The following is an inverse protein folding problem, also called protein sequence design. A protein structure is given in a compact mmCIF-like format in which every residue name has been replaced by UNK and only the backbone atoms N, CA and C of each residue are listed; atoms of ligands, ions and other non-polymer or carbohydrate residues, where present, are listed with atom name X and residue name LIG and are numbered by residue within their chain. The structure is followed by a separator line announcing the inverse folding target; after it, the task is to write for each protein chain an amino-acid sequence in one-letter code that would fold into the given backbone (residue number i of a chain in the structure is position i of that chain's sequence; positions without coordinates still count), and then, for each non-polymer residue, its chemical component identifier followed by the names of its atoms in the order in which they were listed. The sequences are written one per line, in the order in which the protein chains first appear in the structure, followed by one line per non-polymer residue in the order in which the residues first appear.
data_IF_803856217488
#
_entry.id   IF_803856217488
#
_cell.length_a   1.000
_cell.length_b   1.000
_cell.length_c   1.000
_cell.angle_alpha   90.00
_cell.angle_beta   90.00
_cell.angle_gamma   90.00
#
_symmetry.space_group_name_H-M   'P 1'
#
loop_
_entity.id
_entity.type
_entity.pdbx_description
1 polymer ?
#
# COMPACT_ATOMS: atom_id res chain seq x y z
N UNK A 1 12.83 -41.98 20.89
CA UNK A 1 13.59 -41.66 19.49
C UNK A 1 12.41 -40.83 18.92
N UNK A 2 12.76 -39.80 17.90
CA UNK A 2 11.44 -38.71 17.21
C UNK A 2 10.83 -38.02 18.63
N UNK A 3 10.84 -36.78 18.53
CA UNK A 3 11.22 -35.74 17.30
C UNK A 3 11.88 -34.12 18.49
N UNK A 4 12.66 -34.47 19.02
CA UNK A 4 14.08 -32.94 18.77
C UNK A 4 13.79 -32.27 17.56
N UNK A 5 12.72 -31.35 16.99
CA UNK A 5 12.13 -30.58 16.25
C UNK A 5 11.29 -29.79 16.60
N UNK A 6 11.14 -28.19 17.35
CA UNK A 6 10.52 -27.45 16.96
C UNK A 6 10.93 -26.26 17.46
N UNK A 7 11.82 -26.16 18.33
CA UNK A 7 12.64 -24.90 19.42
C UNK A 7 13.39 -23.81 18.72
N UNK A 8 14.20 -25.09 17.43
CA UNK A 8 14.83 -24.32 16.27
C UNK A 8 14.26 -23.74 15.35
N UNK A 9 12.97 -23.56 15.15
CA UNK A 9 12.22 -23.19 13.79
C UNK A 9 11.52 -21.83 14.76
N UNK A 10 11.13 -22.05 15.67
CA UNK A 10 10.43 -20.97 16.33
C UNK A 10 11.57 -19.67 16.93
N UNK A 11 13.10 -20.34 17.55
CA UNK A 11 14.01 -18.91 17.15
C UNK A 11 14.47 -18.92 15.71
N UNK A 12 14.23 -19.53 14.92
CA UNK A 12 14.68 -19.43 13.56
C UNK A 12 13.79 -18.26 12.93
N UNK A 13 12.43 -18.37 13.21
CA UNK A 13 11.66 -17.05 12.28
C UNK A 13 11.90 -15.76 12.70
N UNK A 14 12.41 -15.26 13.62
CA UNK A 14 12.52 -14.09 14.34
C UNK A 14 14.46 -14.01 14.32
N UNK A 15 14.91 -15.42 15.30
CA UNK A 15 16.14 -15.96 14.81
C UNK A 15 16.87 -15.72 13.65
N UNK A 16 15.89 -15.98 12.36
CA UNK A 16 16.64 -15.81 10.93
C UNK A 16 16.51 -14.83 10.12
N UNK A 17 15.59 -14.29 10.73
CA UNK A 17 15.39 -12.63 10.49
C UNK A 17 16.65 -11.53 10.89
N UNK A 18 17.23 -11.91 12.18
CA UNK A 18 17.94 -12.04 13.01
C UNK A 18 19.67 -12.34 12.45
N UNK A 19 19.31 -14.05 11.85
CA UNK A 19 20.45 -14.73 11.73
C UNK A 19 21.42 -14.62 10.46
N UNK A 20 20.31 -14.19 9.32
CA UNK A 20 20.99 -13.49 7.46
C UNK A 20 21.66 -12.76 8.22
N UNK A 21 21.80 -11.94 9.08
CA UNK A 21 22.44 -10.62 9.76
C UNK A 21 24.19 -11.59 10.67
N UNK A 22 24.64 -11.22 9.62
CA UNK A 22 26.53 -11.71 10.29
C UNK A 22 26.38 -11.37 11.29
N UNK A 23 26.21 -10.45 11.96
CA UNK A 23 26.90 -9.45 13.12
C UNK A 23 25.56 -9.17 14.03
N UNK A 24 25.36 -9.77 14.37
CA UNK A 24 24.42 -9.90 15.66
C UNK A 24 25.04 -10.55 16.90
N UNK A 25 24.67 -9.55 18.24
CA UNK A 25 25.64 -9.40 19.44
C UNK A 25 24.54 -10.63 20.17
N UNK A 26 24.73 -11.86 19.83
CA UNK A 26 23.98 -13.22 19.80
C UNK A 26 23.95 -12.99 21.59
N UNK A 27 24.73 -12.31 22.49
CA UNK A 27 24.54 -12.90 24.03
C UNK A 27 23.57 -12.00 24.40
N UNK A 28 23.36 -10.83 23.92
CA UNK A 28 22.64 -9.12 24.05
C UNK A 28 21.09 -9.71 23.76
N UNK A 29 20.96 -10.03 22.61
CA UNK A 29 19.69 -10.57 21.91
C UNK A 29 19.13 -12.21 22.51
N UNK A 30 20.12 -12.59 23.40
CA UNK A 30 19.50 -13.84 24.15
C UNK A 30 19.25 -13.29 25.24
N UNK A 31 19.56 -12.26 26.23
CA UNK A 31 19.63 -11.34 27.16
C UNK A 31 18.31 -11.16 26.99
N UNK A 32 17.70 -10.59 25.93
CA UNK A 32 16.27 -9.45 25.65
C UNK A 32 15.45 -10.63 25.76
N UNK A 33 15.58 -11.88 25.16
CA UNK A 33 14.31 -12.94 24.83
C UNK A 33 14.63 -13.82 26.08
N UNK A 34 15.99 -14.18 26.81
CA UNK A 34 15.33 -14.49 28.71
C UNK A 34 14.99 -13.63 29.79
N UNK A 35 15.26 -12.02 29.08
CA UNK A 35 14.47 -11.56 30.22
C UNK A 35 12.87 -11.37 30.15
N UNK A 36 12.25 -11.54 28.79
CA UNK A 36 10.97 -11.41 28.34
C UNK A 36 10.35 -12.53 28.71
N UNK A 37 10.98 -13.54 29.25
CA UNK A 37 10.04 -15.24 29.15
C UNK A 37 10.66 -15.75 30.57
N UNK A 38 9.39 -16.04 31.41
CA UNK A 38 9.31 -17.13 32.35
C UNK A 38 9.62 -18.23 31.99
N UNK A 39 10.33 -19.20 32.64
CA UNK A 39 11.09 -20.28 31.75
C UNK A 39 10.09 -21.65 31.51
N UNK A 40 8.56 -21.42 31.72
CA UNK A 40 7.80 -22.26 31.58
C UNK A 40 6.84 -22.56 30.51
N UNK A 41 6.78 -21.61 29.60
CA UNK A 41 5.70 -21.13 28.68
C UNK A 41 6.11 -21.61 27.33
N UNK A 42 7.08 -21.54 26.66
CA UNK A 42 7.93 -21.49 25.22
C UNK A 42 7.26 -22.03 24.00
N UNK A 43 6.43 -22.86 24.22
CA UNK A 43 5.76 -23.54 23.15
C UNK A 43 4.58 -23.24 22.42
N UNK A 44 3.74 -22.61 23.33
CA UNK A 44 2.21 -22.34 23.12
C UNK A 44 2.19 -20.73 22.88
N UNK A 45 3.00 -20.29 23.47
CA UNK A 45 3.16 -18.75 23.08
C UNK A 45 3.58 -18.29 21.47
N UNK A 46 4.37 -18.62 21.30
CA UNK A 46 4.55 -18.23 19.82
C UNK A 46 4.34 -18.86 18.87
N UNK A 47 3.90 -19.99 19.32
CA UNK A 47 3.12 -20.58 17.65
C UNK A 47 1.93 -19.91 17.52
N UNK A 48 1.46 -19.05 17.95
CA UNK A 48 0.11 -18.39 17.85
C UNK A 48 -0.08 -17.37 17.58
N UNK A 49 1.12 -16.21 18.05
CA UNK A 49 0.98 -14.81 17.66
C UNK A 49 1.89 -14.58 16.88
N UNK A 50 1.13 -13.54 16.14
CA UNK A 50 1.73 -12.84 15.14
C UNK A 50 3.46 -12.07 15.84
N UNK A 51 3.83 -11.88 14.96
CA UNK A 51 5.70 -12.02 14.55
C UNK A 51 5.92 -10.18 15.52
N UNK A 52 5.03 -9.54 15.05
CA UNK A 52 4.97 -8.19 15.56
C UNK A 52 4.89 -7.78 16.91
N UNK A 53 3.54 -8.97 16.99
CA UNK A 53 2.89 -8.91 18.59
C UNK A 53 4.55 -9.29 19.39
N UNK A 54 4.56 -9.97 19.23
CA UNK A 54 5.80 -10.66 20.06
C UNK A 54 7.48 -9.18 20.45
N UNK A 55 7.61 -8.92 19.11
CA UNK A 55 8.52 -7.59 19.28
C UNK A 55 7.87 -6.10 20.10
N UNK A 56 6.88 -6.54 19.81
CA UNK A 56 6.00 -5.15 20.65
C UNK A 56 5.81 -5.44 22.15
N UNK A 57 5.53 -6.84 22.87
CA UNK A 57 6.24 -7.34 23.71
C UNK A 57 7.00 -7.19 24.31
N UNK A 58 8.22 -7.92 23.74
CA UNK A 58 9.44 -7.75 24.14
C UNK A 58 9.77 -6.22 24.27
N UNK A 59 9.93 -5.56 23.90
CA UNK A 59 9.73 -3.64 24.10
C UNK A 59 9.47 -3.45 25.00
N UNK A 60 8.10 -3.49 24.96
CA UNK A 60 7.10 -3.08 26.41
C UNK A 60 7.96 -3.65 27.68
N UNK A 61 8.20 -5.18 27.37
CA UNK A 61 8.80 -5.56 29.05
C UNK A 61 9.63 -5.15 29.13
N UNK A 62 10.74 -5.02 28.54
CA UNK A 62 12.22 -4.16 28.88
C UNK A 62 11.47 -2.42 29.09
N UNK A 63 10.96 -2.09 28.45
CA UNK A 63 10.58 -0.79 29.14
C UNK A 63 9.86 -0.23 30.17
N UNK A 64 9.16 -1.43 31.28
CA UNK A 64 8.80 -1.52 32.07
C UNK A 64 9.42 -1.97 33.13
N UNK A 65 10.44 -2.88 32.76
CA UNK A 65 11.65 -3.28 33.55
C UNK A 65 13.05 -1.44 34.22
N UNK A 66 13.21 -1.16 32.95
CA UNK A 66 13.56 -0.15 32.74
C UNK A 66 13.21 1.16 33.86
N UNK A 67 11.97 1.27 33.87
CA UNK A 67 10.88 2.07 34.44
C UNK A 67 11.00 1.90 35.82
N UNK A 68 11.11 0.42 36.29
CA UNK A 68 11.27 -0.33 37.37
C UNK A 68 11.96 0.20 38.29
N UNK A 69 13.33 0.80 37.63
CA UNK A 69 15.21 0.80 38.09
C UNK A 69 15.53 -0.64 37.93
N UNK A 70 15.21 -1.64 36.94
CA UNK A 70 15.57 -2.77 36.60
C UNK A 70 17.19 -2.35 36.13
N UNK A 71 18.51 -3.02 36.41
CA UNK A 71 19.86 -3.09 35.51
C UNK A 71 19.95 -4.60 34.63
N UNK A 72 18.94 -5.48 34.64
CA UNK A 72 19.45 -6.72 33.92
C UNK A 72 19.38 -6.16 32.01
N UNK A 73 18.91 -5.47 31.53
CA UNK A 73 18.51 -5.16 30.50
C UNK A 73 18.73 -3.59 30.35
N UNK A 74 18.76 -2.89 29.38
CA UNK A 74 19.18 -1.23 28.85
C UNK A 74 18.14 -0.80 27.89
N UNK A 75 17.61 0.51 27.54
CA UNK A 75 17.37 0.62 26.34
C UNK A 75 19.05 0.32 25.45
N UNK A 76 19.72 0.69 25.84
CA UNK A 76 20.95 0.30 24.85
C UNK A 76 21.37 -1.26 24.04
N UNK A 77 20.80 -2.10 24.87
CA UNK A 77 20.84 -3.27 25.08
C UNK A 77 19.65 -3.30 23.43
N UNK A 78 18.94 -2.81 23.63
CA UNK A 78 17.31 -2.92 22.83
C UNK A 78 17.99 -2.01 20.90
N UNK A 79 18.32 -1.01 21.66
CA UNK A 79 19.32 0.20 20.28
C UNK A 79 20.11 -1.10 19.11
N UNK A 80 21.39 -1.63 20.32
CA UNK A 80 22.15 -2.47 19.22
C UNK A 80 21.71 -3.24 19.10
N UNK A 81 20.93 -4.64 19.51
CA UNK A 81 19.81 -5.47 19.16
C UNK A 81 18.88 -4.86 17.62
N UNK A 82 18.92 -3.88 17.33
CA UNK A 82 18.36 -3.05 16.43
C UNK A 82 18.44 -2.72 15.25
N UNK A 83 20.27 -2.58 15.35
CA UNK A 83 21.08 -2.14 14.26
C UNK A 83 21.01 -3.08 13.02
N UNK A 84 21.50 -4.32 13.63
CA UNK A 84 21.36 -5.23 11.99
C UNK A 84 20.24 -5.25 11.54
N UNK A 85 19.08 -5.45 12.57
CA UNK A 85 17.33 -5.73 11.61
C UNK A 85 17.29 -4.34 10.89
N UNK A 86 17.58 -3.11 11.47
CA UNK A 86 17.53 -1.58 10.39
C UNK A 86 18.18 -2.10 9.01
N UNK A 87 19.52 -2.77 9.20
CA UNK A 87 20.04 -3.22 8.10
C UNK A 87 19.65 -4.15 7.02
N UNK A 88 19.08 -5.02 7.94
CA UNK A 88 18.47 -6.08 6.69
C UNK A 88 17.57 -5.92 5.40
N UNK A 89 17.84 -5.59 4.10
CA UNK A 89 17.23 -5.62 3.10
C UNK A 89 16.02 -6.58 2.82
N UNK A 90 15.78 -7.62 3.59
CA UNK A 90 14.90 -8.76 3.23
C UNK A 90 13.83 -8.21 3.86
N UNK A 91 13.54 -7.55 5.34
CA UNK A 91 12.79 -6.76 5.81
C UNK A 91 12.26 -5.68 5.10
N UNK A 92 10.50 -5.58 4.78
CA UNK A 92 10.58 -4.98 4.35
C UNK A 92 9.85 -3.26 5.28
N UNK A 93 9.97 -2.04 4.26
CA UNK A 93 10.23 -0.86 5.58
C UNK A 93 8.91 -0.35 6.19
N UNK A 94 7.79 -0.77 5.70
CA UNK A 94 6.68 -0.82 6.79
C UNK A 94 6.63 -1.42 7.96
N UNK A 95 7.41 -2.58 7.74
CA UNK A 95 7.32 -3.28 9.48
C UNK A 95 8.81 -2.63 10.24
N UNK A 96 9.90 -2.45 9.32
CA UNK A 96 10.99 -1.74 9.86
C UNK A 96 10.16 -0.13 10.57
N UNK A 97 9.66 0.47 10.33
CA UNK A 97 9.31 1.72 10.42
C UNK A 97 8.29 1.55 11.70
N UNK A 98 6.95 0.33 11.27
CA UNK A 98 6.29 -0.19 13.12
C UNK A 98 7.17 -0.07 14.09
N UNK A 99 8.11 -1.18 13.90
CA UNK A 99 9.09 -1.62 15.18
C UNK A 99 9.40 -0.44 15.96
N UNK A 100 10.41 0.70 14.70
CA UNK A 100 10.94 1.76 14.78
C UNK A 100 10.04 3.07 16.01
N UNK A 101 8.65 2.86 15.32
CA UNK A 101 7.37 4.14 16.26
C UNK A 101 7.41 2.91 17.41
N UNK A 102 7.37 1.74 17.27
CA UNK A 102 7.07 1.11 18.70
C UNK A 102 7.96 1.31 19.60
N UNK A 103 9.58 1.54 19.39
CA UNK A 103 10.62 2.02 20.17
C UNK A 103 10.31 3.51 20.29
N UNK A 104 10.00 3.87 20.12
CA UNK A 104 10.28 5.65 20.13
C UNK A 104 8.72 5.96 20.95
N UNK A 105 7.71 4.99 21.17
CA UNK A 105 6.79 5.36 22.31
C UNK A 105 7.05 4.59 23.12
N UNK A 106 8.02 3.73 23.85
CA UNK A 106 8.13 3.17 24.60
C UNK A 106 9.76 3.43 25.00
N UNK A 107 10.86 4.29 24.50
CA UNK A 107 11.84 4.70 24.65
C UNK A 107 11.98 6.24 24.31
N UNK A 108 13.33 6.69 25.10
CA UNK A 108 13.18 8.26 25.18
C UNK A 108 14.45 8.26 23.94
N UNK A 109 13.81 7.74 22.88
CA UNK A 109 15.92 7.85 21.60
C UNK A 109 15.71 8.91 21.35
N UNK A 110 17.37 8.80 21.03
CA UNK A 110 17.88 10.54 21.14
C UNK A 110 17.97 10.45 20.25
N UNK A 111 18.20 11.93 19.24
CA UNK A 111 18.04 12.62 17.67
C UNK A 111 19.10 11.29 17.16
N UNK A 112 20.30 11.38 18.11
CA UNK A 112 21.57 10.25 17.18
C UNK A 112 20.95 8.99 17.14
N UNK A 113 20.09 8.35 17.85
CA UNK A 113 19.57 7.09 17.78
C UNK A 113 18.32 6.75 16.54
N UNK A 114 17.92 7.19 16.22
CA UNK A 114 17.16 8.18 14.84
C UNK A 114 17.98 8.00 14.17
N UNK A 115 18.41 9.13 13.93
CA UNK A 115 19.37 9.08 12.84
C UNK A 115 20.25 8.26 12.44
N UNK A 116 21.08 6.98 13.58
CA UNK A 116 21.66 6.21 13.29
C UNK A 116 20.70 4.62 12.22
N UNK A 117 19.51 4.85 12.88
CA UNK A 117 18.30 3.33 12.34
C UNK A 117 18.07 3.91 11.19
N UNK A 118 18.26 5.41 10.49
CA UNK A 118 18.10 6.01 8.90
C UNK A 118 19.01 5.33 8.35
N UNK A 119 20.44 5.75 8.73
CA UNK A 119 21.47 5.79 8.19
C UNK A 119 21.61 4.11 7.53
N UNK A 120 21.32 3.26 8.81
CA UNK A 120 21.63 1.88 8.76
C UNK A 120 20.79 0.81 7.38
N UNK A 121 19.53 1.49 7.56
CA UNK A 121 18.74 1.23 7.15
C UNK A 121 19.13 1.97 5.21
N UNK A 122 19.17 2.89 4.95
CA UNK A 122 19.59 3.46 3.81
C UNK A 122 20.94 3.26 3.27
N UNK A 123 22.28 2.80 3.80
CA UNK A 123 23.40 2.10 3.53
C UNK A 123 22.83 0.66 3.41
N UNK A 124 22.06 0.06 3.86
CA UNK A 124 22.13 -1.37 3.46
C UNK A 124 21.03 -1.10 2.15
N UNK A 125 20.41 -0.55 1.71
CA UNK A 125 19.81 -0.61 0.72
C UNK A 125 20.42 0.11 -0.53
N UNK A 126 21.13 1.12 -0.24
CA UNK A 126 22.16 1.52 -1.23
C UNK A 126 23.49 0.53 -1.73
N UNK A 127 24.00 0.27 -0.31
CA UNK A 127 24.82 -1.40 -0.92
C UNK A 127 24.27 -2.57 -2.12
N UNK A 128 22.91 -2.58 -1.42
CA UNK A 128 22.49 -4.17 -2.07
C UNK A 128 21.85 -3.45 -3.42
N UNK A 129 22.16 -2.24 -3.67
CA UNK A 129 20.84 -2.39 -5.20
C UNK A 129 22.30 -1.41 -6.02
N UNK A 130 22.78 -0.68 -5.39
CA UNK A 130 24.05 0.45 -6.13
C UNK A 130 25.69 -0.09 -6.16
N UNK A 131 26.01 -0.68 -5.05
CA UNK A 131 27.16 -1.67 -4.70
C UNK A 131 27.95 -0.72 -3.65
N UNK A 132 27.40 0.76 -3.31
CA UNK A 132 28.16 1.72 -3.13
C UNK A 132 28.05 1.85 -1.43
N UNK A 133 29.18 1.89 -0.35
CA UNK A 133 28.58 2.15 0.83
C UNK A 133 28.61 3.50 0.99
N UNK A 134 27.81 4.13 1.95
CA UNK A 134 27.77 5.41 2.84
C UNK A 134 28.34 5.62 4.13
N UNK A 135 28.77 7.16 4.42
CA UNK A 135 29.32 7.52 5.63
C UNK A 135 27.72 8.34 6.10
N UNK A 136 28.06 8.61 7.22
CA UNK A 136 26.82 9.22 8.14
C UNK A 136 26.77 10.78 7.44
N UNK A 137 27.54 11.33 7.21
CA UNK A 137 27.79 12.66 6.36
C UNK A 137 27.23 12.65 4.75
N UNK A 138 26.86 11.48 4.73
CA UNK A 138 25.94 11.56 2.69
C UNK A 138 24.52 11.78 3.52
N UNK A 139 24.16 11.90 4.16
CA UNK A 139 22.18 11.66 4.71
C UNK A 139 22.11 12.40 5.85
N UNK A 140 23.17 13.35 6.45
CA UNK A 140 23.00 14.20 7.76
C UNK A 140 21.85 15.38 7.39
N UNK A 141 21.70 15.76 6.41
CA UNK A 141 20.67 16.89 6.22
C UNK A 141 19.35 16.52 5.42
N UNK A 142 18.89 17.31 4.95
CA UNK A 142 17.78 17.32 4.02
C UNK A 142 18.52 17.81 2.41
N UNK A 143 19.62 18.41 2.41
CA UNK A 143 20.16 18.59 1.79
C UNK A 143 20.87 17.41 0.39
N UNK A 144 21.96 17.04 1.43
CA UNK A 144 22.87 15.82 1.62
C UNK A 144 21.79 14.29 0.73
N UNK A 145 20.80 14.12 1.50
CA UNK A 145 19.87 13.44 1.55
C UNK A 145 19.03 13.44 -0.22
N UNK A 146 18.68 14.62 -0.57
CA UNK A 146 18.05 15.30 -1.87
C UNK A 146 19.24 14.99 -2.83
N UNK A 147 20.49 15.17 -2.60
CA UNK A 147 21.63 15.06 -3.64
C UNK A 147 21.87 13.57 -3.94
N UNK A 148 21.69 12.62 -2.87
CA UNK A 148 21.88 11.50 -2.99
C UNK A 148 21.32 10.52 -3.35
N UNK A 149 19.30 11.32 -3.36
CA UNK A 149 18.20 10.93 -4.20
C UNK A 149 18.65 10.71 -5.49
N UNK A 150 18.83 12.25 -6.02
CA UNK A 150 19.09 12.73 -7.66
C UNK A 150 20.32 11.96 -8.36
N UNK A 151 20.90 11.37 -7.33
CA UNK A 151 22.25 10.69 -7.96
C UNK A 151 22.15 9.55 -8.24
N UNK A 152 21.56 9.01 -7.17
CA UNK A 152 21.27 7.57 -7.57
C UNK A 152 20.30 7.41 -8.40
N UNK A 153 19.22 8.08 -8.46
CA UNK A 153 17.79 7.68 -9.43
C UNK A 153 18.66 8.34 -10.86
N UNK A 154 19.73 9.18 -11.19
CA UNK A 154 20.40 9.32 -12.12
C UNK A 154 20.78 7.76 -12.82
N UNK A 155 21.91 7.39 -11.89
CA UNK A 155 22.41 5.96 -11.94
C UNK A 155 20.94 4.61 -12.40
N UNK A 156 20.15 4.98 -11.45
CA UNK A 156 19.24 3.56 -12.04
C UNK A 156 18.69 3.32 -13.11
N UNK A 157 19.06 2.32 -13.48
CA UNK A 157 18.98 1.14 -14.89
C UNK A 157 17.73 0.55 -14.47
N UNK A 158 17.79 -0.31 -13.16
CA UNK A 158 16.69 -1.66 -13.42
C UNK A 158 15.30 -1.44 -12.41
N UNK A 159 14.61 -1.95 -12.71
CA UNK A 159 13.01 -1.57 -11.60
C UNK A 159 13.43 -2.06 -10.20
N UNK A 160 14.57 -3.11 -9.66
CA UNK A 160 15.03 -3.02 -8.10
C UNK A 160 15.63 -1.93 -7.87
N UNK A 161 16.10 -1.17 -8.44
CA UNK A 161 17.37 0.52 -8.04
C UNK A 161 15.77 1.08 -7.61
N UNK A 162 14.94 1.34 -9.26
CA UNK A 162 14.22 2.30 -8.77
C UNK A 162 13.13 1.89 -7.54
N UNK A 163 13.18 0.66 -7.50
CA UNK A 163 11.92 0.09 -6.02
C UNK A 163 12.96 0.54 -4.76
N UNK A 164 13.67 0.32 -4.67
CA UNK A 164 14.98 0.94 -3.68
C UNK A 164 14.97 2.21 -3.37
N UNK A 165 14.99 3.35 -4.47
CA UNK A 165 14.59 4.61 -3.90
C UNK A 165 13.04 5.20 -3.52
N UNK A 166 12.20 4.29 -3.67
CA UNK A 166 10.99 4.10 -3.63
C UNK A 166 10.80 4.14 -1.84
N UNK A 167 12.04 3.51 -1.50
CA UNK A 167 11.52 2.56 -0.14
C UNK A 167 12.36 4.10 0.59
N UNK A 168 13.82 4.07 -0.01
CA UNK A 168 14.53 5.35 0.99
C UNK A 168 13.50 6.65 1.10
N UNK A 169 12.45 7.39 0.01
CA UNK A 169 12.00 8.15 0.20
C UNK A 169 10.61 7.85 1.11
N UNK A 170 10.52 6.86 1.76
CA UNK A 170 9.46 5.91 2.68
C UNK A 170 10.33 6.17 4.06
N UNK A 171 11.80 5.93 4.07
CA UNK A 171 12.50 5.73 5.00
C UNK A 171 12.75 7.34 6.37
N UNK A 172 13.01 8.45 4.98
CA UNK A 172 13.40 9.03 4.90
C UNK A 172 12.54 9.97 5.96
N UNK A 173 13.01 11.42 6.42
CA UNK A 173 11.99 12.43 6.93
C UNK A 173 11.61 13.00 5.37
N UNK A 174 10.47 13.37 5.03
CA UNK A 174 9.57 14.49 4.00
C UNK A 174 11.10 15.33 3.34
N UNK A 175 11.34 15.23 2.40
CA UNK A 175 12.16 16.20 1.46
C UNK A 175 11.62 17.69 1.55
N UNK A 176 12.59 18.58 1.31
CA UNK A 176 12.05 20.20 1.63
C UNK A 176 11.52 20.35 0.11
N UNK A 177 12.36 19.41 -0.62
CA UNK A 177 11.79 19.30 -2.52
C UNK A 177 10.60 18.53 -2.47
N UNK A 178 10.02 18.15 -1.68
CA UNK A 178 8.32 17.43 -2.24
C UNK A 178 7.64 18.77 -1.66
N UNK A 179 7.82 19.25 -0.81
CA UNK A 179 6.74 20.78 -0.03
C UNK A 179 6.89 21.60 -0.52
N UNK A 180 8.62 22.14 -0.74
CA UNK A 180 8.58 23.62 -1.14
C UNK A 180 8.62 24.07 -2.63
N UNK A 181 8.63 23.16 -3.20
CA UNK A 181 8.53 23.17 -4.93
C UNK A 181 7.30 23.58 -5.51
N UNK A 182 7.31 24.45 -6.21
CA UNK A 182 6.30 25.20 -7.00
C UNK A 182 5.64 24.01 -8.13
N UNK A 183 7.09 23.18 -8.79
CA UNK A 183 7.26 22.64 -10.23
C UNK A 183 7.06 21.27 -9.54
N UNK A 184 5.79 20.41 -10.31
CA UNK A 184 5.68 19.29 -10.17
C UNK A 184 6.81 17.97 -10.41
N UNK A 185 7.44 18.84 -11.12
CA UNK A 185 8.66 17.88 -12.21
C UNK A 185 9.93 17.64 -10.29
N UNK A 186 10.40 18.77 -9.96
CA UNK A 186 11.08 18.78 -8.93
C UNK A 186 10.64 17.98 -7.98
N UNK A 187 9.59 17.01 -7.91
CA UNK A 187 9.11 16.68 -6.57
C UNK A 187 9.96 15.01 -6.65
N UNK A 188 10.84 14.43 -5.60
CA UNK A 188 11.05 13.33 -5.58
C UNK A 188 10.06 12.38 -6.07
N UNK A 189 9.06 12.00 -6.04
CA UNK A 189 7.96 10.91 -5.85
C UNK A 189 7.80 10.92 -7.70
N UNK A 190 7.56 12.49 -7.76
CA UNK A 190 6.99 12.25 -9.20
C UNK A 190 8.50 12.10 -10.27
N UNK A 191 9.84 12.93 -10.09
CA UNK A 191 11.30 12.32 -10.66
C UNK A 191 11.14 10.84 -10.67
N UNK A 192 11.05 10.04 -9.77
CA UNK A 192 10.99 8.62 -9.27
C UNK A 192 9.90 8.16 -10.06
N UNK A 193 8.73 8.48 -10.27
CA UNK A 193 8.15 7.89 -11.30
C UNK A 193 7.55 8.35 -12.45
N UNK A 194 8.31 8.88 -13.26
CA UNK A 194 8.17 9.44 -13.99
C UNK A 194 9.56 8.50 -15.18
N UNK A 195 10.40 8.55 -14.06
CA UNK A 195 11.74 7.85 -14.64
C UNK A 195 11.31 5.79 -14.46
N UNK A 196 10.28 5.64 -13.91
CA UNK A 196 9.87 4.32 -14.10
C UNK A 196 9.06 3.87 -15.12
N UNK A 197 8.24 5.10 -15.31
CA UNK A 197 7.08 5.53 -16.39
C UNK A 197 8.10 4.91 -17.92
N UNK A 198 9.00 5.97 -18.00
CA UNK A 198 10.16 6.16 -19.30
C UNK A 198 10.85 4.98 -19.29
N UNK A 199 11.29 3.88 -18.43
CA UNK A 199 12.51 3.11 -18.53
C UNK A 199 11.52 1.78 -18.52
N UNK A 200 9.97 1.58 -17.52
CA UNK A 200 9.50 0.43 -17.71
C UNK A 200 8.48 0.41 -18.53
N UNK A 201 7.51 1.45 -18.57
CA UNK A 201 6.34 1.76 -19.27
C UNK A 201 5.33 0.90 -17.64
N UNK A 202 5.74 0.12 -16.67
CA UNK A 202 5.09 -0.08 -16.34
C UNK A 202 3.52 1.09 -14.94
N UNK A 203 2.96 0.76 -15.35
CA UNK A 203 1.99 1.71 -14.55
C UNK A 203 1.12 1.08 -13.55
N UNK A 204 1.70 -0.29 -13.24
CA UNK A 204 0.95 -0.92 -12.47
C UNK A 204 1.78 -0.92 -10.98
N UNK A 205 3.08 -0.65 -11.16
CA UNK A 205 4.11 0.05 -10.32
C UNK A 205 3.70 0.94 -9.55
N UNK A 206 3.64 1.92 -10.55
CA UNK A 206 3.76 3.40 -9.86
C UNK A 206 1.88 3.64 -9.23
N UNK A 207 0.78 2.96 -9.63
CA UNK A 207 -0.28 2.74 -8.68
C UNK A 207 0.06 2.31 -7.25
N UNK A 208 0.87 1.66 -7.84
CA UNK A 208 1.50 0.33 -5.92
C UNK A 208 1.67 1.10 -5.19
N UNK A 209 2.99 2.14 -6.25
CA UNK A 209 3.71 3.14 -5.31
C UNK A 209 2.64 4.51 -4.36
N UNK A 210 1.91 4.89 -4.92
CA UNK A 210 0.92 5.54 -5.38
C UNK A 210 -0.24 5.11 -3.87
N UNK A 211 -0.51 3.67 -4.00
CA UNK A 211 -1.09 3.07 -2.62
C UNK A 211 -0.45 3.04 -1.16
N UNK A 212 1.09 2.93 -1.42
CA UNK A 212 2.04 2.76 -0.32
C UNK A 212 2.38 4.27 -0.06
N UNK A 213 1.91 5.29 -0.67
CA UNK A 213 2.33 6.40 -0.06
C UNK A 213 1.38 6.95 1.48
N UNK A 214 2.44 7.03 2.36
CA UNK A 214 1.79 7.11 3.64
C UNK A 214 0.95 8.47 3.96
N UNK A 215 -0.19 8.47 5.04
CA UNK A 215 -0.32 9.87 5.26
C UNK A 215 -0.03 11.24 5.23
N UNK A 216 1.67 10.96 5.82
CA UNK A 216 2.39 12.10 5.79
C UNK A 216 3.02 12.44 4.52
N UNK A 217 2.71 12.00 3.23
CA UNK A 217 3.18 12.39 2.00
C UNK A 217 2.12 12.39 1.07
N UNK A 218 1.48 13.33 1.04
CA UNK A 218 0.44 13.40 -0.39
C UNK A 218 0.71 14.03 -1.40
N UNK A 219 0.74 13.54 -2.53
CA UNK A 219 1.01 14.48 -3.71
C UNK A 219 0.15 15.58 -3.86
N UNK A 220 0.94 16.37 -4.40
CA UNK A 220 -0.71 17.27 -4.94
C UNK A 220 -1.03 17.56 -6.24
N UNK A 221 -2.57 17.92 -6.38
CA UNK A 221 -3.12 17.67 -7.39
C UNK A 221 -2.44 18.01 -8.67
N UNK A 222 -0.98 18.97 -8.85
CA UNK A 222 -0.61 19.34 -10.58
C UNK A 222 0.46 18.15 -10.00
N UNK A 223 1.10 17.19 -9.21
CA UNK A 223 2.16 16.11 -8.85
C UNK A 223 0.92 15.04 -10.06
N UNK A 224 -0.30 14.65 -9.50
CA UNK A 224 -0.69 13.91 -9.92
C UNK A 224 -1.21 14.09 -11.50
N UNK A 225 -1.71 14.85 -11.75
CA UNK A 225 -2.01 15.78 -13.00
C UNK A 225 -0.68 15.68 -14.08
N UNK A 226 0.80 15.84 -13.36
CA UNK A 226 1.95 15.49 -14.35
C UNK A 226 2.05 14.09 -14.55
N UNK A 227 1.82 13.16 -13.24
CA UNK A 227 1.75 11.60 -13.52
C UNK A 227 0.75 11.01 -14.33
N UNK A 228 -0.34 11.63 -14.14
CA UNK A 228 -1.77 10.79 -15.13
C UNK A 228 -1.23 11.03 -16.34
N UNK A 229 -0.77 12.64 -16.90
CA UNK A 229 -0.44 13.17 -18.50
C UNK A 229 0.43 12.32 -18.86
N UNK A 230 1.44 11.98 -17.95
CA UNK A 230 2.42 11.00 -18.69
C UNK A 230 2.24 9.47 -19.07
N UNK A 231 1.68 8.80 -18.18
CA UNK A 231 0.78 7.54 -18.01
C UNK A 231 -0.33 7.65 -19.30
N UNK A 232 -0.79 8.37 -19.33
CA UNK A 232 -1.45 8.61 -20.79
C UNK A 232 -0.85 8.36 -22.19
N UNK A 233 0.59 9.30 -22.21
CA UNK A 233 1.23 9.11 -22.93
C UNK A 233 2.00 7.76 -23.21
N UNK A 234 2.94 6.85 -21.91
CA UNK A 234 3.08 5.74 -22.23
C UNK A 234 3.41 4.68 -21.63
N UNK A 235 1.66 4.77 -21.01
CA UNK A 235 1.10 3.59 -20.45
C UNK A 235 -0.11 3.03 -21.33
N UNK A 236 -0.68 1.81 -20.86
CA UNK A 236 -1.83 1.48 -21.25
C UNK A 236 -3.17 2.81 -20.31
N UNK A 237 -4.39 3.09 -20.79
CA UNK A 237 -5.23 4.21 -20.21
C UNK A 237 -5.89 3.44 -19.00
N UNK A 238 -5.72 2.41 -19.21
CA UNK A 238 -6.10 1.49 -17.79
C UNK A 238 -5.57 2.12 -16.85
N UNK A 239 -4.22 2.05 -16.87
CA UNK A 239 -3.19 2.50 -15.67
C UNK A 239 -3.24 3.62 -15.85
N UNK A 240 -3.51 4.76 -16.19
CA UNK A 240 -4.12 6.15 -16.18
C UNK A 240 -5.26 6.15 -15.00
N UNK A 241 -6.12 5.94 -16.02
CA UNK A 241 -7.60 5.87 -14.90
C UNK A 241 -7.79 5.05 -14.04
N UNK A 242 -6.55 4.17 -12.95
CA UNK A 242 -6.26 3.23 -11.78
C UNK A 242 -5.78 4.46 -11.06
N UNK A 243 -4.35 5.15 -11.82
CA UNK A 243 -3.85 5.82 -11.01
C UNK A 243 -4.57 7.17 -10.29
N UNK A 244 -5.91 7.48 -11.24
CA UNK A 244 -6.75 9.37 -10.71
C UNK A 244 -7.30 8.58 -9.69
N UNK A 245 -7.93 7.11 -9.51
CA UNK A 245 -8.90 6.96 -8.64
C UNK A 245 -8.56 6.30 -7.58
N UNK A 246 -7.15 6.01 -7.49
CA UNK A 246 -6.29 5.87 -6.32
C UNK A 246 -5.67 6.97 -5.84
N UNK A 247 -5.63 7.96 -6.34
CA UNK A 247 -4.85 9.02 -5.63
C UNK A 247 -6.35 9.74 -4.67
N UNK A 248 -7.34 9.75 -4.63
CA UNK A 248 -8.28 9.82 -4.01
C UNK A 248 -8.63 11.37 -4.14
N UNK A 249 -8.45 11.80 -4.37
CA UNK A 249 -8.48 13.63 -5.18
C UNK A 249 -9.43 13.55 -5.68
N UNK A 250 -10.59 14.47 -5.79
CA UNK A 250 -11.91 15.19 -6.44
C UNK A 250 -11.47 15.11 -7.86
N UNK A 251 -10.46 16.50 -7.98
CA UNK A 251 -10.02 16.49 -8.71
C UNK A 251 -9.59 15.71 -10.32
N UNK A 252 -8.43 14.83 -9.54
CA UNK A 252 -8.62 14.03 -10.14
C UNK A 252 -9.50 12.83 -10.98
N UNK A 253 -10.51 12.41 -9.90
CA UNK A 253 -11.27 11.85 -10.59
C UNK A 253 -12.63 12.11 -11.81
N UNK A 254 -12.67 13.63 -11.36
CA UNK A 254 -12.86 14.35 -12.87
C UNK A 254 -12.37 14.37 -13.73
N UNK A 255 -11.06 14.56 -13.77
CA UNK A 255 -10.23 14.26 -15.14
C UNK A 255 -10.27 12.94 -15.61
N UNK A 256 -10.46 11.93 -14.64
CA UNK A 256 -10.13 10.63 -15.69
C UNK A 256 -11.70 10.24 -15.90
N UNK A 257 -12.94 10.58 -15.70
CA UNK A 257 -13.93 10.56 -15.86
C UNK A 257 -14.47 11.28 -17.25
N UNK A 258 -13.78 12.39 -17.41
CA UNK A 258 -13.56 13.35 -18.59
C UNK A 258 -13.05 13.04 -19.90
N UNK A 259 -11.89 11.70 -19.27
CA UNK A 259 -11.08 11.18 -20.44
C UNK A 259 -12.29 9.75 -20.84
N UNK A 260 -12.80 9.56 -19.98
CA UNK A 260 -14.07 8.33 -20.37
C UNK A 260 -14.52 8.28 -20.88
N UNK A 261 -14.93 9.62 -21.00
CA UNK A 261 -16.52 9.96 -22.36
C UNK A 261 -15.65 9.70 -23.75
N UNK A 262 -14.62 9.50 -23.77
CA UNK A 262 -13.73 9.50 -25.17
C UNK A 262 -13.35 8.51 -25.54
N UNK A 263 -12.79 7.79 -24.37
CA UNK A 263 -12.14 6.28 -23.95
C UNK A 263 -12.89 5.30 -24.79
N UNK A 264 -12.64 4.40 -26.01
CA UNK A 264 -12.73 2.84 -26.39
C UNK A 264 -12.94 2.34 -25.21
N UNK A 265 -14.13 1.21 -24.79
CA UNK A 265 -13.84 0.32 -23.88
C UNK A 265 -13.47 -0.78 -24.59
N UNK A 266 -12.06 -1.53 -23.94
CA UNK A 266 -11.65 -2.53 -24.00
C UNK A 266 -10.65 -3.13 -23.00
N UNK A 267 -9.73 -4.43 -23.10
CA UNK A 267 -9.05 -4.84 -22.22
C UNK A 267 -7.36 -3.52 -21.80
N UNK A 268 -7.27 -2.17 -22.66
CA UNK A 268 -6.56 -1.54 -22.71
C UNK A 268 -7.28 -0.49 -21.55
N UNK A 269 -8.55 -0.20 -21.39
CA UNK A 269 -9.18 0.69 -20.97
C UNK A 269 -10.02 0.53 -19.67
N UNK A 270 -10.25 -1.03 -19.59
CA UNK A 270 -11.51 -1.81 -18.54
C UNK A 270 -10.88 -2.71 -18.21
N UNK A 271 -10.92 -2.94 -16.69
CA UNK A 271 -11.11 -4.73 -16.17
C UNK A 271 -11.69 -4.19 -14.76
N UNK A 272 -11.80 -5.20 -13.75
CA UNK A 272 -12.75 -5.45 -12.70
C UNK A 272 -12.77 -4.58 -11.53
N UNK A 273 -10.85 -4.44 -11.44
CA UNK A 273 -10.72 -3.79 -10.60
C UNK A 273 -10.71 -2.40 -10.43
N UNK A 274 -10.28 -1.66 -12.03
CA UNK A 274 -11.07 -0.31 -12.72
C UNK A 274 -12.10 -0.05 -11.76
N UNK A 275 -13.28 -1.26 -12.45
CA UNK A 275 -14.78 -0.69 -12.03
C UNK A 275 -14.94 -1.11 -10.52
N UNK A 276 -14.19 -1.80 -9.58
CA UNK A 276 -14.51 -1.63 -8.11
C UNK A 276 -13.53 -0.50 -7.54
N UNK A 277 -13.10 0.14 -8.28
CA UNK A 277 -12.27 1.24 -7.59
C UNK A 277 -13.43 2.48 -7.88
N UNK A 278 -14.21 2.82 -9.10
CA UNK A 278 -15.28 2.96 -8.94
C UNK A 278 -16.35 3.34 -7.97
N UNK A 279 -16.79 1.69 -7.97
CA UNK A 279 -17.87 1.79 -7.12
C UNK A 279 -16.97 2.13 -6.00
N UNK A 280 -16.57 1.68 -5.36
CA UNK A 280 -15.74 2.22 -3.61
C UNK A 280 -15.60 3.75 -3.47
N UNK A 281 -15.86 4.73 -4.77
CA UNK A 281 -15.45 6.06 -4.67
C UNK A 281 -17.33 6.38 -5.04
N UNK A 282 -18.02 6.04 -5.04
CA UNK A 282 -19.11 6.43 -5.56
C UNK A 282 -19.34 7.07 -6.93
N UNK A 283 -18.99 6.72 -7.73
CA UNK A 283 -18.40 7.49 -8.89
C UNK A 283 -19.59 6.64 -10.28
N UNK A 284 -20.56 5.74 -9.88
CA UNK A 284 -21.58 5.17 -10.82
C UNK A 284 -22.37 6.62 -11.70
N UNK A 285 -22.90 7.49 -10.55
CA UNK A 285 -23.41 7.89 -11.53
C UNK A 285 -22.71 8.93 -12.70
N UNK A 286 -21.75 9.53 -12.28
CA UNK A 286 -21.06 9.89 -13.25
C UNK A 286 -20.46 9.42 -14.18
N UNK A 287 -19.99 8.25 -14.22
CA UNK A 287 -20.00 7.01 -15.19
C UNK A 287 -21.43 6.33 -16.13
N UNK A 288 -22.66 6.80 -15.83
CA UNK A 288 -23.51 6.72 -16.54
C UNK A 288 -23.67 6.92 -17.94
N UNK A 289 -22.93 8.59 -17.99
CA UNK A 289 -22.78 9.21 -19.61
C UNK A 289 -21.86 8.73 -20.21
N UNK A 290 -20.56 7.40 -19.82
CA UNK A 290 -19.89 7.30 -20.55
C UNK A 290 -19.92 5.72 -21.08
N UNK A 291 -19.27 5.45 -22.10
CA UNK A 291 -19.34 3.75 -22.40
C UNK A 291 -19.01 2.74 -21.73
N UNK A 292 -18.77 3.11 -20.33
CA UNK A 292 -17.93 2.10 -19.01
C UNK A 292 -19.28 1.68 -18.20
N UNK A 293 -20.39 2.18 -18.64
CA UNK A 293 -21.86 2.10 -17.96
C UNK A 293 -22.48 0.33 -18.65
N UNK A 294 -22.02 0.07 -19.59
CA UNK A 294 -22.40 -1.63 -19.58
C UNK A 294 -21.45 -2.27 -19.08
N UNK A 295 -20.03 -1.94 -19.53
CA UNK A 295 -19.21 -3.20 -18.24
C UNK A 295 -19.78 -3.46 -17.12
N UNK A 296 -19.89 -2.22 -16.21
CA UNK A 296 -19.93 -1.80 -15.04
C UNK A 296 -21.76 -2.80 -14.56
N UNK A 297 -22.48 -2.19 -15.39
CA UNK A 297 -23.48 -3.23 -15.37
C UNK A 297 -23.36 -4.63 -15.45
N UNK A 298 -22.59 -5.00 -16.56
CA UNK A 298 -22.30 -6.67 -16.96
C UNK A 298 -21.68 -6.86 -15.49
N UNK A 299 -20.23 -6.54 -15.02
CA UNK A 299 -19.70 -6.81 -13.99
C UNK A 299 -20.55 -6.75 -12.66
N UNK A 300 -21.06 -6.15 -12.30
CA UNK A 300 -21.97 -5.86 -10.93
C UNK A 300 -23.12 -6.98 -11.05
N UNK A 301 -23.26 -7.68 -12.38
CA UNK A 301 -24.06 -8.95 -12.41
C UNK A 301 -23.28 -10.20 -12.20
N UNK A 302 -22.34 -10.38 -12.83
CA UNK A 302 -20.94 -11.48 -12.81
C UNK A 302 -20.98 -11.70 -11.12
N UNK A 303 -20.82 -13.13 -11.43
CA UNK A 303 -20.35 -13.85 -9.98
C UNK A 303 -18.99 -13.60 -9.96
N UNK A 304 -18.85 -12.94 -8.57
CA UNK A 304 -17.27 -13.07 -8.30
C UNK A 304 -16.39 -14.39 -8.53
N UNK A 305 -15.18 -14.12 -9.78
CA UNK A 305 -14.59 -15.23 -9.95
C UNK A 305 -13.30 -15.60 -8.40
N UNK A 306 -13.64 -17.07 -8.54
CA UNK A 306 -13.11 -17.84 -7.31
C UNK A 306 -14.11 -18.48 -6.39
N UNK A 307 -14.41 -19.72 -6.86
CA UNK A 307 -15.28 -20.49 -5.64
C UNK A 307 -16.73 -20.82 -5.24
N UNK A 308 -17.08 -21.89 -4.81
CA UNK A 308 -18.93 -22.16 -4.98
C UNK A 308 -18.95 -22.11 -3.42
N UNK A 309 -19.16 -21.02 -2.47
CA UNK A 309 -19.39 -20.81 -1.50
C UNK A 309 -20.53 -19.90 -1.41
N UNK A 310 -21.32 -19.93 -0.48
CA UNK A 310 -22.50 -19.30 0.02
C UNK A 310 -22.64 -18.06 1.00
N UNK A 311 -21.51 -17.57 1.35
CA UNK A 311 -20.93 -16.09 1.87
C UNK A 311 -20.79 -14.99 0.54
N UNK A 312 -21.06 -15.71 -0.59
CA UNK A 312 -20.61 -14.36 -1.45
C UNK A 312 -22.04 -13.66 -2.08
N UNK A 313 -23.01 -14.41 -2.21
CA UNK A 313 -24.40 -14.22 -2.68
C UNK A 313 -24.63 -13.12 -2.06
N UNK A 314 -24.53 -12.75 -0.90
CA UNK A 314 -24.42 -11.41 -0.14
C UNK A 314 -23.79 -10.09 -0.48
N UNK A 315 -22.43 -10.54 -0.80
CA UNK A 315 -21.44 -9.49 -1.57
C UNK A 315 -21.97 -8.93 -2.89
N UNK A 316 -22.21 -10.19 -3.62
CA UNK A 316 -23.05 -9.55 -4.87
C UNK A 316 -24.20 -8.52 -4.65
N UNK A 317 -25.11 -8.95 -3.57
CA UNK A 317 -26.57 -8.57 -3.40
C UNK A 317 -25.78 -6.87 -3.33
N UNK A 318 -25.07 -7.14 -2.29
CA UNK A 318 -24.74 -5.50 -1.39
C UNK A 318 -24.17 -4.49 -2.64
N UNK A 319 -23.08 -5.40 -3.44
CA UNK A 319 -23.15 -4.56 -4.43
C UNK A 319 -23.98 -3.91 -5.77
N UNK A 320 -24.46 -5.01 -5.87
CA UNK A 320 -26.06 -4.41 -7.03
C UNK A 320 -26.93 -3.55 -6.07
N UNK A 321 -26.83 -3.68 -4.92
CA UNK A 321 -28.02 -2.35 -4.22
C UNK A 321 -27.28 -0.92 -3.79
N UNK A 322 -25.89 -1.46 -3.71
CA UNK A 322 -24.91 -0.07 -3.71
C UNK A 322 -25.23 0.93 -5.16
N UNK A 323 -24.65 0.28 -6.21
CA UNK A 323 -24.48 0.46 -7.50
C UNK A 323 -26.20 1.13 -7.50
N UNK A 324 -27.39 0.57 -7.78
CA UNK A 324 -28.63 0.88 -7.76
C UNK A 324 -28.93 2.17 -6.62
N UNK A 325 -28.51 2.18 -5.69
CA UNK A 325 -28.69 3.81 -4.63
C UNK A 325 -27.95 4.78 -5.14
N UNK A 326 -26.70 4.12 -5.96
CA UNK A 326 -25.86 5.63 -6.41
C UNK A 326 -26.53 6.15 -7.91
N UNK A 327 -27.10 5.10 -8.77
CA UNK A 327 -27.81 5.71 -9.64
C UNK A 327 -28.79 6.34 -9.59
N UNK A 328 -29.86 5.73 -8.24
CA UNK A 328 -31.16 6.47 -8.33
C UNK A 328 -31.19 7.90 -7.41
N UNK A 329 -30.08 7.60 -6.34
CA UNK A 329 -29.56 9.37 -6.25
C UNK A 329 -29.41 10.11 -6.79
N UNK A 330 -28.62 9.85 -7.66
CA UNK A 330 -28.08 10.81 -9.52
C UNK A 330 -29.40 11.11 -10.07
N UNK A 331 -30.19 10.58 -9.60
CA UNK A 331 -31.57 10.29 -10.93
C UNK A 331 -31.68 9.83 -11.86
N UNK A 332 -30.68 8.82 -12.16
CA UNK A 332 -30.91 7.83 -12.90
C UNK A 332 -31.37 6.56 -12.58
N UNK A 333 -32.99 6.92 -12.72
CA UNK A 333 -34.13 5.70 -12.07
C UNK A 333 -34.30 4.39 -13.06
N UNK A 334 -34.46 4.90 -14.29
CA UNK A 334 -33.98 3.64 -15.35
C UNK A 334 -33.01 2.82 -15.28
N UNK A 335 -32.05 3.23 -15.24
CA UNK A 335 -30.89 2.24 -15.27
C UNK A 335 -31.10 2.02 -13.99
N UNK A 336 -31.17 2.61 -12.40
CA UNK A 336 -30.98 1.25 -11.43
C UNK A 336 -31.96 0.70 -11.71
N UNK A 337 -33.36 0.89 -12.24
CA UNK A 337 -34.63 -0.26 -12.01
C UNK A 337 -33.83 -1.18 -13.10
N UNK A 338 -33.47 -0.93 -14.59
CA UNK A 338 -32.97 -1.70 -15.34
C UNK A 338 -31.85 -2.65 -14.93
N UNK A 339 -30.96 -2.65 -13.61
CA UNK A 339 -29.84 -3.36 -13.25
C UNK A 339 -30.63 -4.24 -12.07
N UNK A 340 -31.60 -3.84 -11.16
CA UNK A 340 -32.22 -4.37 -10.17
C UNK A 340 -33.21 -5.60 -11.00
N UNK A 341 -33.83 -5.29 -12.27
CA UNK A 341 -34.60 -6.49 -12.79
C UNK A 341 -34.18 -7.79 -13.48
N UNK A 342 -32.82 -6.91 -13.97
CA UNK A 342 -31.68 -8.29 -14.18
C UNK A 342 -31.48 -9.16 -13.32
N UNK A 343 -30.76 -8.36 -12.25
CA UNK A 343 -30.75 -8.98 -10.74
C UNK A 343 -31.38 -10.10 -10.48
N UNK A 344 -32.82 -9.64 -10.84
CA UNK A 344 -33.70 -10.37 -9.99
C UNK A 344 -33.97 -11.82 -11.17
N UNK A 345 -33.60 -11.66 -12.34
CA UNK A 345 -33.55 -12.90 -13.56
C UNK A 345 -34.94 -12.55 -13.74
N UNK A 346 -35.77 -11.34 -13.99
CA UNK A 346 -37.00 -10.89 -14.57
C UNK A 346 -37.15 -11.01 -15.99
N UNK A 347 -37.95 -11.81 -16.86
CA UNK A 347 -37.98 -12.55 -18.31
C UNK A 347 -37.19 -11.38 -19.27
N UNK A 348 -36.48 -11.89 -20.49
CA UNK A 348 -35.80 -10.59 -21.17
C UNK A 348 -36.95 -9.61 -21.34
N UNK A 349 -37.97 -9.89 -21.96
CA UNK A 349 -39.03 -9.05 -22.37
C UNK A 349 -39.33 -7.81 -21.23
N UNK A 350 -39.24 -7.89 -19.89
CA UNK A 350 -39.45 -7.17 -19.09
C UNK A 350 -38.09 -6.68 -18.16
N UNK A 351 -36.97 -7.06 -19.00
CA UNK A 351 -35.57 -6.73 -18.35
C UNK A 351 -34.90 -5.63 -18.55
N UNK A 352 -36.11 -4.13 -18.97
CA UNK A 352 -35.58 -2.99 -18.94
C UNK A 352 -36.67 -2.56 -17.96
N UNK A 353 -36.55 -1.38 -17.32
CA UNK A 353 -37.48 -0.38 -16.60
C UNK A 353 -38.54 0.19 -17.46
N UNK A 354 -38.71 0.59 -18.76
CA UNK A 354 -39.29 0.94 -19.50
C UNK A 354 -40.22 0.33 -19.88
N UNK A 355 -39.92 -1.02 -20.12
CA UNK A 355 -40.91 -2.23 -20.75
C UNK A 355 -41.47 -2.65 -19.47
N UNK A 356 -40.91 -2.89 -17.89
CA UNK A 356 -41.72 -3.01 -17.11
C UNK A 356 -42.73 -2.47 -16.69
N UNK A 357 -42.72 -1.08 -16.79
CA UNK A 357 -43.44 -0.07 -16.73
C UNK A 357 -44.95 0.02 -17.69
N UNK A 358 -44.53 0.04 -18.71
CA UNK A 358 -45.30 0.16 -19.69
C UNK A 358 -46.16 -1.52 -19.79
N UNK A 359 -45.53 -2.26 -19.60
CA UNK A 359 -46.67 -4.30 -19.01
C UNK A 359 -47.99 -3.47 -17.39
N UNK A 360 -46.71 -2.97 -16.83
CA UNK A 360 -47.47 -2.40 -15.83
C UNK A 360 -48.92 -1.35 -16.03
N UNK A 361 -48.68 -0.34 -16.59
CA UNK A 361 -49.44 0.64 -16.60
C UNK A 361 -50.75 -0.11 -18.22
N UNK A 362 -50.26 -1.08 -18.59
CA UNK A 362 -51.42 -1.80 -19.52
C UNK A 362 -52.31 -2.49 -18.69
N UNK A 363 -52.15 -3.50 -17.46
CA UNK A 363 -52.36 -3.94 -16.78
C UNK A 363 -53.47 -3.40 -15.77
N UNK A 364 -52.88 -2.49 -14.99
CA UNK A 364 -53.85 -1.23 -14.14
C UNK A 364 -54.24 -0.44 -14.94
N UNK A 365 -54.74 -0.59 -16.35
CA UNK A 365 -55.98 -0.05 -17.17
C UNK A 365 -56.96 -0.63 -17.35
N UNK A 366 -56.54 -2.22 -17.21
CA UNK A 366 -57.88 -3.09 -16.92
C UNK A 366 -58.21 -3.20 -15.95
#
# INVERSE_FOLDING_TARGET
MKLCLSTQQICSSVYFTLKEVPEINVERTRRLFVFSQSAESCHLFLDRKDPMDVVKTIIHTVSIHVQRGGTMVNQEDIVECLKPFCANVAVSAAVKTDVLRTIEESFDLSGEDIFLFMFYQTDALVSSNWNQHLSPEDIDSDTRRHELFEMLLKESLSLSQLLGLSTLLQIWPVLAATELNEEPSANPWVQLMDKLIRCHGDGEVVIKMLKQLNSTTSLTVECCCHVYNLMLLKCRSLHALKFAFVSKLEAMHHLALENMKNLKVDSNSCDDELLDLVISRGLTAEIAQTPFLTPLVSYVLSPPEGSSDTTQQGDKETRVHLVASQLQLAGYWAEAGTLLLKYHGTHPALSTYDNSVRVLSRWLRR
#
